data_IF_019163647921
#
_entry.id   IF_019163647921
#
_cell.length_a   1.000
_cell.length_b   1.000
_cell.length_c   1.000
_cell.angle_alpha   90.00
_cell.angle_beta   90.00
_cell.angle_gamma   90.00
#
_symmetry.space_group_name_H-M   'P 1'
#
loop_
_entity.id
_entity.type
_entity.pdbx_description
1 polymer ?
#
# COMPACT_ATOMS: atom_id res chain seq x y z
N UNK A 1 -53.00 52.03 62.79
CA UNK A 1 -52.46 50.70 63.51
C UNK A 1 -52.26 49.95 62.24
N UNK A 2 -50.87 48.87 62.97
CA UNK A 2 -50.41 47.99 62.48
C UNK A 2 -49.85 47.90 60.60
N UNK A 3 -49.36 47.97 60.26
CA UNK A 3 -47.79 47.23 60.08
C UNK A 3 -48.05 45.73 59.24
N UNK A 4 -47.79 45.51 58.72
CA UNK A 4 -46.70 44.23 57.63
C UNK A 4 -46.06 44.80 56.51
N UNK A 5 -44.85 44.56 56.68
CA UNK A 5 -43.58 44.94 55.86
C UNK A 5 -43.74 43.75 54.70
N UNK A 6 -43.64 43.35 53.35
CA UNK A 6 -43.61 42.66 52.82
C UNK A 6 -42.25 42.55 51.70
N UNK A 7 -41.38 41.64 52.40
CA UNK A 7 -40.16 42.29 52.03
C UNK A 7 -39.70 41.28 50.46
N UNK A 8 -39.25 42.43 49.74
CA UNK A 8 -38.59 41.76 48.41
C UNK A 8 -37.50 41.31 48.18
N UNK A 9 -37.48 40.09 47.94
CA UNK A 9 -36.26 39.39 47.95
C UNK A 9 -36.01 39.49 46.74
N UNK A 10 -35.48 40.14 45.99
CA UNK A 10 -34.44 39.45 44.58
C UNK A 10 -33.57 38.36 44.37
N UNK A 11 -34.09 37.32 44.13
CA UNK A 11 -33.21 36.03 43.85
C UNK A 11 -32.61 36.46 42.81
N UNK A 12 -31.05 37.28 42.56
CA UNK A 12 -30.54 37.06 41.59
C UNK A 12 -29.76 35.66 41.40
N UNK A 13 -30.29 34.71 40.10
CA UNK A 13 -30.33 33.33 39.90
C UNK A 13 -28.80 33.95 39.25
N UNK A 14 -27.36 34.04 40.06
CA UNK A 14 -26.16 33.67 39.11
C UNK A 14 -25.94 32.45 38.36
N UNK A 15 -26.23 32.66 37.15
CA UNK A 15 -26.33 31.05 36.23
C UNK A 15 -24.61 30.89 36.33
N UNK A 16 -23.90 30.38 37.05
CA UNK A 16 -22.61 30.06 36.55
C UNK A 16 -22.64 28.98 35.54
N UNK A 17 -22.48 29.56 34.04
CA UNK A 17 -21.84 28.35 33.18
C UNK A 17 -20.88 27.99 33.50
N UNK A 18 -20.51 26.65 34.19
CA UNK A 18 -19.82 25.80 34.07
C UNK A 18 -19.38 24.83 32.84
N UNK A 19 -18.02 26.11 31.88
CA UNK A 19 -17.82 25.64 30.57
C UNK A 19 -17.09 24.19 31.23
N UNK A 20 -17.46 23.13 31.21
CA UNK A 20 -16.78 21.85 31.19
C UNK A 20 -16.25 21.94 29.75
N UNK A 21 -14.81 22.07 29.80
CA UNK A 21 -14.24 21.06 28.13
C UNK A 21 -14.15 19.94 29.04
N UNK A 22 -15.46 19.16 28.48
CA UNK A 22 -15.04 17.70 27.95
C UNK A 22 -13.73 18.07 26.86
N UNK A 23 -12.36 17.40 27.00
CA UNK A 23 -11.67 16.90 26.36
C UNK A 23 -12.38 15.58 25.59
N UNK A 24 -12.77 16.29 24.65
CA UNK A 24 -12.85 14.75 23.37
C UNK A 24 -12.08 14.05 23.62
N UNK A 25 -12.22 12.89 24.22
CA UNK A 25 -11.33 11.96 23.44
C UNK A 25 -11.66 11.35 22.61
N UNK A 26 -10.72 12.10 21.48
CA UNK A 26 -11.39 12.12 19.88
C UNK A 26 -10.19 10.30 19.94
N UNK A 27 -11.51 9.60 19.50
CA UNK A 27 -11.10 7.93 18.99
C UNK A 27 -10.17 8.59 17.74
N UNK A 28 -9.17 8.28 18.43
CA UNK A 28 -7.78 7.91 16.91
C UNK A 28 -8.10 7.00 16.11
N UNK A 29 -9.01 7.31 14.98
CA UNK A 29 -9.96 6.36 14.64
C UNK A 29 -8.69 5.87 13.19
N UNK A 30 -8.31 4.39 13.10
CA UNK A 30 -7.49 4.13 11.64
C UNK A 30 -7.99 4.07 10.64
N UNK A 31 -7.49 3.92 9.70
CA UNK A 31 -8.33 4.31 8.54
C UNK A 31 -7.47 3.02 7.48
N UNK A 32 -8.11 2.18 7.10
CA UNK A 32 -7.25 1.26 6.00
C UNK A 32 -6.32 1.98 4.76
N UNK A 33 -4.65 1.53 5.03
CA UNK A 33 -3.92 2.36 4.28
C UNK A 33 -3.72 1.65 3.04
N UNK A 34 -3.85 1.87 1.55
CA UNK A 34 -2.82 0.73 0.53
C UNK A 34 -1.65 1.50 0.60
N UNK A 35 -1.30 3.05 0.59
CA UNK A 35 0.07 3.28 0.84
C UNK A 35 0.83 2.69 2.11
N UNK A 36 0.33 2.49 3.18
CA UNK A 36 0.62 1.85 4.07
C UNK A 36 1.43 0.51 3.69
N UNK A 37 0.46 -0.55 3.27
CA UNK A 37 0.19 -1.90 2.51
C UNK A 37 1.85 -1.96 1.93
N UNK A 38 2.00 -0.98 0.77
CA UNK A 38 2.98 -0.55 -0.13
C UNK A 38 4.14 -0.42 0.99
N UNK A 39 4.27 0.16 1.35
CA UNK A 39 5.40 1.29 2.79
C UNK A 39 5.92 0.09 3.45
N UNK A 40 4.77 -1.25 3.80
CA UNK A 40 5.43 -2.24 4.88
C UNK A 40 5.82 -3.15 4.20
N UNK A 41 5.28 -3.63 2.78
CA UNK A 41 6.17 -4.82 1.66
C UNK A 41 7.33 -3.94 1.47
N UNK A 42 7.63 -2.89 1.62
CA UNK A 42 9.26 -2.66 0.81
C UNK A 42 9.98 -2.66 1.46
N UNK A 43 9.58 -2.58 3.00
CA UNK A 43 10.41 -1.99 4.77
C UNK A 43 10.45 -2.77 4.88
N UNK A 44 9.21 -4.26 4.69
CA UNK A 44 10.20 -5.61 5.11
C UNK A 44 11.05 -6.62 4.15
N UNK A 45 11.66 -6.12 2.74
CA UNK A 45 12.77 -6.19 1.77
C UNK A 45 13.58 -5.48 2.35
N UNK A 46 14.00 -4.38 2.94
CA UNK A 46 14.64 -4.01 3.19
C UNK A 46 15.47 -4.27 4.26
N UNK A 47 14.82 -4.76 5.01
CA UNK A 47 14.78 -4.91 6.59
C UNK A 47 15.25 -6.74 6.28
N UNK A 48 15.10 -7.08 5.33
CA UNK A 48 15.34 -8.69 5.39
C UNK A 48 14.09 -9.80 5.89
N UNK A 49 13.21 -9.38 6.21
CA UNK A 49 11.44 -9.82 6.83
C UNK A 49 11.14 -11.07 5.26
N UNK A 50 11.54 -10.48 4.34
CA UNK A 50 10.44 -10.84 2.92
C UNK A 50 11.10 -12.07 2.44
N UNK A 51 12.19 -12.59 2.98
CA UNK A 51 12.82 -13.59 2.43
C UNK A 51 13.61 -13.31 1.13
N UNK A 52 13.48 -12.02 0.41
CA UNK A 52 13.66 -11.22 -1.39
C UNK A 52 15.00 -10.51 -0.43
N UNK A 53 16.35 -10.68 -0.47
CA UNK A 53 17.36 -10.32 -0.71
C UNK A 53 18.05 -9.34 -1.64
N UNK A 54 17.20 -7.90 -1.44
CA UNK A 54 17.91 -7.10 -2.16
C UNK A 54 19.13 -6.35 -1.94
N UNK A 55 20.29 -6.42 -3.14
CA UNK A 55 21.59 -6.13 -3.51
C UNK A 55 22.29 -4.84 -2.89
N UNK A 56 22.53 -4.60 -1.73
CA UNK A 56 23.07 -3.57 -1.17
C UNK A 56 23.22 -2.20 -1.33
N UNK A 57 21.91 -1.59 -1.90
CA UNK A 57 21.91 -0.06 -1.20
C UNK A 57 20.37 0.71 -1.39
N UNK A 58 19.44 -0.69 -0.35
CA UNK A 58 17.86 0.12 -0.35
C UNK A 58 17.89 0.79 1.31
N UNK A 59 18.25 1.93 1.36
CA UNK A 59 17.53 2.71 2.01
C UNK A 59 16.60 3.41 1.61
N UNK A 60 15.59 3.10 2.67
CA UNK A 60 14.36 4.03 2.68
C UNK A 60 14.12 5.47 2.50
N UNK A 61 13.72 6.10 1.36
CA UNK A 61 14.03 7.90 1.19
C UNK A 61 13.04 8.24 2.79
N UNK A 62 11.91 7.98 3.36
CA UNK A 62 11.88 8.14 4.48
C UNK A 62 11.67 7.28 5.35
N UNK A 63 11.52 7.92 7.11
CA UNK A 63 11.06 7.01 8.25
C UNK A 63 10.05 7.64 9.12
N UNK A 64 9.54 6.68 9.52
CA UNK A 64 7.97 6.88 10.95
C UNK A 64 8.51 7.98 11.89
N UNK A 65 8.18 9.23 12.32
CA UNK A 65 7.82 9.52 13.47
C UNK A 65 7.43 8.90 14.05
N UNK A 66 7.74 8.30 15.23
CA UNK A 66 6.90 7.68 16.27
C UNK A 66 6.78 8.68 17.23
N UNK A 67 5.29 7.82 18.28
CA UNK A 67 4.62 6.71 17.97
C UNK A 67 3.87 6.87 17.15
N UNK A 68 3.25 5.52 16.65
CA UNK A 68 1.83 5.30 15.22
C UNK A 68 1.16 4.24 15.94
N UNK A 69 -0.18 4.70 15.73
CA UNK A 69 -0.85 3.57 15.72
C UNK A 69 -1.71 2.97 14.87
N UNK A 70 -1.61 1.95 14.69
CA UNK A 70 -1.68 0.71 13.54
C UNK A 70 -3.22 0.17 13.38
N UNK A 71 -3.90 -0.24 12.49
CA UNK A 71 -4.72 -1.28 12.78
C UNK A 71 -4.46 -2.34 11.97
N UNK A 72 -4.88 -3.87 12.46
CA UNK A 72 -5.09 -5.11 11.63
C UNK A 72 -6.14 -4.97 10.94
N UNK A 73 -6.32 -6.00 9.85
CA UNK A 73 -6.96 -6.34 9.30
C UNK A 73 -8.61 -6.56 9.86
N UNK A 74 -8.43 -7.26 11.29
CA UNK A 74 -9.46 -7.54 11.99
C UNK A 74 -10.30 -6.30 12.81
N UNK A 75 -9.33 -4.66 12.81
CA UNK A 75 -10.20 -4.06 13.14
C UNK A 75 -9.59 -3.10 14.43
N UNK A 76 -8.15 -4.67 15.21
CA UNK A 76 -8.15 -4.36 16.64
C UNK A 76 -6.83 -3.20 15.92
N UNK A 77 -6.55 -2.64 16.90
CA UNK A 77 -5.36 -1.69 17.18
C UNK A 77 -3.93 -2.22 18.01
N UNK A 78 -2.89 -1.65 17.24
CA UNK A 78 -1.10 -1.60 18.15
C UNK A 78 -0.77 -0.08 17.70
N UNK A 79 -0.19 0.26 19.09
CA UNK A 79 0.48 1.44 18.99
C UNK A 79 2.35 1.08 19.23
N UNK A 80 2.88 1.65 18.44
CA UNK A 80 4.05 1.10 17.81
C UNK A 80 4.84 2.66 18.28
N UNK A 81 6.05 2.44 18.94
CA UNK A 81 6.81 3.19 19.61
C UNK A 81 8.36 3.92 19.08
N UNK A 82 9.06 2.50 18.00
CA UNK A 82 10.16 2.52 17.46
C UNK A 82 9.88 1.58 16.03
N UNK A 83 10.92 1.49 15.49
CA UNK A 83 11.34 0.93 14.22
C UNK A 83 11.56 -0.68 14.55
N UNK A 84 12.13 -0.71 15.85
CA UNK A 84 12.53 -2.03 16.04
C UNK A 84 10.90 -2.65 16.65
N UNK A 85 10.12 -1.99 17.28
CA UNK A 85 8.62 -2.81 17.26
C UNK A 85 8.14 -2.69 16.02
N UNK A 86 8.22 -1.86 15.28
CA UNK A 86 7.39 -2.46 13.73
C UNK A 86 7.85 -3.73 13.32
N UNK A 87 9.23 -3.87 12.96
CA UNK A 87 10.29 -4.71 12.68
C UNK A 87 9.58 -6.21 13.11
N UNK A 88 9.28 -6.34 14.81
CA UNK A 88 9.01 -7.12 15.71
C UNK A 88 7.42 -7.69 15.41
N UNK A 89 6.67 -6.72 14.99
CA UNK A 89 5.40 -7.17 14.44
C UNK A 89 5.04 -7.50 12.94
N UNK A 90 6.23 -7.04 12.32
CA UNK A 90 5.67 -7.27 10.87
C UNK A 90 6.72 -9.02 10.48
N UNK A 91 7.34 -9.35 10.67
CA UNK A 91 8.03 -10.74 11.22
C UNK A 91 6.96 -11.50 11.94
N UNK A 92 5.82 -10.94 12.54
CA UNK A 92 4.88 -12.26 12.93
C UNK A 92 3.55 -11.57 12.47
N UNK A 93 3.55 -11.02 11.12
CA UNK A 93 2.26 -10.98 10.52
C UNK A 93 2.10 -12.34 9.69
N UNK A 94 0.30 -12.94 9.27
CA UNK A 94 -0.30 -13.83 8.40
C UNK A 94 -0.78 -13.64 7.83
N UNK A 95 -1.16 -14.56 6.74
CA UNK A 95 -2.25 -14.01 6.05
C UNK A 95 -3.53 -13.78 6.82
N UNK A 96 -4.38 -14.15 7.71
CA UNK A 96 -5.41 -13.94 8.56
C UNK A 96 -5.02 -12.99 9.32
N UNK A 97 -4.10 -12.38 9.89
CA UNK A 97 -3.61 -11.31 10.62
C UNK A 97 -2.47 -10.19 10.46
N UNK A 98 -2.97 -8.93 9.82
CA UNK A 98 -1.68 -8.06 9.51
C UNK A 98 -2.06 -6.88 9.45
N UNK A 99 -0.93 -5.97 9.72
CA UNK A 99 -1.63 -4.25 9.55
C UNK A 99 -2.14 -3.91 7.53
N UNK A 100 -3.37 -3.13 7.69
CA UNK A 100 -3.70 -2.90 6.95
C UNK A 100 -4.14 -1.39 6.76
N UNK A 101 -4.26 -1.10 8.30
CA UNK A 101 -4.31 0.49 8.28
C UNK A 101 -3.50 1.27 9.23
N UNK A 102 -3.42 2.81 9.64
CA UNK A 102 -3.18 3.74 10.43
C UNK A 102 -3.96 4.51 10.44
N UNK A 103 -3.96 5.23 11.59
CA UNK A 103 -4.11 6.45 12.06
C UNK A 103 -3.45 7.70 11.74
N UNK A 104 -4.59 8.42 11.25
CA UNK A 104 -4.21 10.05 10.54
C UNK A 104 -4.71 11.00 11.42
N UNK A 105 -3.84 12.39 11.82
CA UNK A 105 -2.30 11.80 11.11
C UNK A 105 -1.20 11.57 11.40
N UNK A 106 -0.25 11.70 11.01
CA UNK A 106 1.21 11.34 11.49
C UNK A 106 2.28 11.54 10.29
N UNK A 107 3.33 11.45 11.15
CA UNK A 107 4.64 12.63 10.47
C UNK A 107 5.71 11.53 10.16
N UNK A 108 6.06 11.79 8.81
CA UNK A 108 7.49 11.01 8.15
C UNK A 108 8.73 12.28 8.60
N UNK A 109 9.34 11.53 8.16
CA UNK A 109 10.91 12.26 8.30
C UNK A 109 12.02 11.66 6.95
N UNK A 110 11.75 12.58 5.65
CA UNK A 110 12.78 12.28 4.51
C UNK A 110 14.22 12.21 5.09
N UNK A 111 14.81 11.73 4.21
CA UNK A 111 16.15 11.02 4.31
C UNK A 111 16.72 12.51 4.02
N UNK A 112 17.53 12.87 4.92
CA UNK A 112 18.65 14.04 4.97
C UNK A 112 17.62 15.50 5.13
N UNK A 113 16.31 15.38 5.74
CA UNK A 113 15.10 16.50 6.02
C UNK A 113 15.88 16.35 7.95
N UNK A 114 15.76 17.55 8.42
CA UNK A 114 14.97 17.62 9.68
C UNK A 114 13.75 17.86 10.22
N UNK A 115 13.39 18.52 9.32
CA UNK A 115 11.55 18.29 9.77
C UNK A 115 10.65 17.76 9.25
N UNK A 116 9.77 17.13 10.63
CA UNK A 116 8.99 16.17 9.80
C UNK A 116 7.64 16.81 8.72
N UNK A 117 7.03 15.85 8.20
CA UNK A 117 6.13 16.65 6.96
C UNK A 117 4.96 15.36 7.57
N UNK A 118 3.82 15.69 7.92
CA UNK A 118 2.79 15.66 8.49
C UNK A 118 1.70 15.28 7.64
N UNK A 119 1.49 13.61 7.15
CA UNK A 119 0.48 13.13 6.47
C UNK A 119 -0.96 13.11 6.78
N UNK A 120 -1.74 13.52 6.42
CA UNK A 120 -3.05 13.96 6.97
C UNK A 120 -4.18 13.03 6.64
N UNK A 121 -4.02 12.64 5.42
CA UNK A 121 -5.04 11.96 4.33
C UNK A 121 -4.11 10.63 3.66
N UNK A 122 -5.04 9.33 2.97
CA UNK A 122 -4.50 8.58 2.12
C UNK A 122 -3.91 8.90 0.81
N UNK A 123 -4.24 9.99 0.28
CA UNK A 123 -3.67 10.45 -0.85
C UNK A 123 -2.41 11.18 -0.79
N UNK A 124 -2.32 11.78 0.42
CA UNK A 124 -0.90 12.69 1.05
C UNK A 124 -0.06 11.64 1.24
N UNK A 125 -0.55 10.56 1.58
CA UNK A 125 0.89 9.32 1.80
C UNK A 125 0.92 8.74 0.17
N UNK A 126 0.37 8.47 -1.00
CA UNK A 126 0.61 8.01 -1.78
C UNK A 126 1.42 8.90 -2.29
N UNK A 127 1.01 9.95 -2.39
CA UNK A 127 2.38 11.68 -3.07
C UNK A 127 3.69 11.24 -2.46
N UNK A 128 3.23 10.59 -1.43
CA UNK A 128 5.11 10.39 -0.60
C UNK A 128 5.49 8.77 -1.20
N UNK A 129 4.74 8.13 -1.52
CA UNK A 129 5.02 6.73 -1.80
C UNK A 129 5.62 7.06 -3.71
N UNK A 130 5.10 7.51 -4.22
CA UNK A 130 5.42 8.22 -5.82
C UNK A 130 6.45 8.99 -5.67
N UNK A 131 6.30 9.90 -4.86
CA UNK A 131 7.98 10.66 -4.59
C UNK A 131 9.02 9.75 -4.16
N UNK A 132 8.87 8.53 -3.35
CA UNK A 132 9.77 7.86 -2.96
C UNK A 132 10.46 6.70 -4.09
N UNK A 133 9.67 7.08 -5.36
CA UNK A 133 10.19 6.03 -6.30
C UNK A 133 9.85 4.22 -5.66
N UNK A 134 8.48 3.84 -4.29
CA UNK A 134 8.61 2.68 -4.18
C UNK A 134 7.73 2.02 -5.33
N UNK A 135 8.53 0.67 -5.25
CA UNK A 135 7.58 -0.16 -6.28
C UNK A 135 6.24 -0.31 -6.03
N UNK A 136 5.23 0.21 -6.47
CA UNK A 136 3.85 -0.43 -6.30
C UNK A 136 3.50 -1.02 -7.47
N UNK A 137 2.33 -1.37 -7.30
CA UNK A 137 1.54 -2.66 -8.21
C UNK A 137 1.25 -2.56 -9.92
N UNK A 138 2.02 -1.06 -10.55
CA UNK A 138 1.82 -0.18 -11.47
C UNK A 138 3.57 -1.29 -12.28
N UNK A 139 4.23 -0.97 -11.02
CA UNK A 139 5.75 -1.41 -11.35
C UNK A 139 5.76 -2.82 -11.18
N UNK A 140 5.08 -3.81 -10.64
CA UNK A 140 5.02 -5.44 -10.50
C UNK A 140 4.32 -5.70 -11.43
N UNK A 141 3.26 -5.01 -12.38
CA UNK A 141 2.65 -5.54 -13.46
C UNK A 141 3.14 -5.06 -14.82
N UNK A 142 3.87 -3.94 -14.66
CA UNK A 142 4.42 -3.60 -15.77
C UNK A 142 6.03 -4.66 -16.33
N UNK A 143 6.64 -4.38 -14.60
CA UNK A 143 8.02 -5.41 -15.08
C UNK A 143 7.50 -7.04 -15.29
N UNK A 144 6.15 -7.46 -15.79
CA UNK A 144 6.23 -8.83 -15.88
C UNK A 144 6.47 -9.65 -14.96
N UNK A 145 5.24 -9.98 -13.83
CA UNK A 145 5.64 -10.89 -12.89
C UNK A 145 5.63 -12.53 -13.31
N UNK A 146 6.57 -13.16 -12.45
CA UNK A 146 6.64 -14.36 -13.02
C UNK A 146 5.68 -15.24 -12.79
N UNK A 147 4.33 -15.10 -12.44
CA UNK A 147 3.08 -15.38 -12.91
C UNK A 147 1.88 -15.21 -13.85
N UNK A 148 1.22 -15.62 -14.34
CA UNK A 148 0.19 -14.84 -15.22
C UNK A 148 -1.28 -14.98 -14.37
N UNK A 149 -2.05 -13.84 -14.84
CA UNK A 149 -3.33 -14.01 -13.90
C UNK A 149 -4.41 -13.86 -14.28
N UNK A 150 -4.77 -15.25 -13.98
CA UNK A 150 -6.43 -15.69 -14.24
C UNK A 150 -7.85 -14.60 -14.71
N UNK A 151 -8.02 -14.14 -15.55
CA UNK A 151 -9.24 -13.48 -16.00
C UNK A 151 -10.47 -14.58 -16.13
N UNK A 152 -11.77 -13.03 -15.66
CA UNK A 152 -11.73 -11.92 -14.92
C UNK A 152 -11.05 -11.86 -13.80
N UNK A 153 -10.30 -10.52 -13.28
CA UNK A 153 -10.29 -10.17 -12.23
C UNK A 153 -10.42 -8.62 -12.06
N UNK A 154 -10.42 -7.88 -11.02
CA UNK A 154 -11.10 -6.31 -10.99
C UNK A 154 -9.85 -5.58 -10.09
N UNK A 155 -9.58 -4.46 -10.15
CA UNK A 155 -8.59 -3.56 -9.28
C UNK A 155 -9.51 -2.05 -8.83
N UNK A 156 -8.94 -1.64 -7.88
CA UNK A 156 -9.25 -0.14 -7.74
C UNK A 156 -8.31 0.49 -7.65
N UNK A 157 -8.32 1.71 -8.28
CA UNK A 157 -7.72 2.74 -8.71
C UNK A 157 -7.62 3.61 -7.35
N UNK A 158 -6.73 4.87 -7.47
CA UNK A 158 -6.29 6.20 -6.57
C UNK A 158 -8.13 6.92 -6.63
N UNK A 159 -9.04 6.58 -7.37
CA UNK A 159 -10.06 7.61 -7.12
C UNK A 159 -10.81 6.22 -6.34
N UNK A 160 -10.78 5.09 -6.12
CA UNK A 160 -11.64 4.20 -5.60
C UNK A 160 -12.05 3.50 -6.47
N UNK A 161 -12.10 3.66 -7.75
CA UNK A 161 -12.92 3.20 -8.56
C UNK A 161 -12.37 1.56 -9.05
N UNK A 162 -13.78 0.69 -9.09
CA UNK A 162 -13.45 -0.83 -9.38
C UNK A 162 -13.50 -0.85 -10.82
N UNK A 163 -11.68 -0.84 -11.71
CA UNK A 163 -11.71 -1.52 -13.02
C UNK A 163 -11.90 -2.69 -13.18
N UNK A 164 -12.63 -3.33 -14.12
CA UNK A 164 -12.61 -4.70 -14.29
C UNK A 164 -11.40 -4.97 -15.85
N UNK A 165 -11.17 -6.23 -15.38
CA UNK A 165 -9.95 -6.44 -16.80
C UNK A 165 -10.26 -8.06 -17.17
N UNK A 166 -10.91 -8.13 -18.10
CA UNK A 166 -11.34 -9.36 -18.89
C UNK A 166 -10.27 -9.92 -19.67
N UNK A 167 -9.27 -9.23 -20.09
CA UNK A 167 -8.07 -10.03 -20.43
C UNK A 167 -6.69 -9.49 -20.28
N UNK A 168 -5.65 -9.73 -20.83
CA UNK A 168 -4.60 -9.43 -20.79
C UNK A 168 -3.81 -7.67 -21.80
N UNK A 169 -5.33 -7.72 -22.93
CA UNK A 169 -4.89 -6.35 -23.79
C UNK A 169 -5.21 -5.17 -22.66
N UNK A 170 -6.44 -5.49 -22.13
CA UNK A 170 -7.08 -4.69 -21.26
C UNK A 170 -5.96 -4.13 -20.05
N UNK A 171 -5.73 -5.18 -19.33
CA UNK A 171 -4.80 -4.55 -18.42
C UNK A 171 -3.35 -4.35 -19.02
N UNK A 172 -2.50 -4.62 -20.04
CA UNK A 172 -1.84 -3.74 -20.31
C UNK A 172 -2.33 -1.96 -21.35
N UNK A 173 -3.43 -2.33 -21.37
CA UNK A 173 -3.89 -0.92 -21.76
C UNK A 173 -3.84 0.60 -20.82
N UNK A 174 -3.82 -0.24 -19.25
CA UNK A 174 -4.43 0.62 -18.26
C UNK A 174 -2.87 1.27 -18.40
N UNK A 175 -1.58 0.99 -18.48
CA UNK A 175 0.05 1.34 -18.62
C UNK A 175 0.34 2.53 -20.07
N UNK A 176 -0.60 2.43 -21.25
CA UNK A 176 0.21 2.34 -22.38
C UNK A 176 0.03 4.11 -22.59
N UNK A 177 -1.47 4.79 -21.75
CA UNK A 177 -1.35 6.38 -21.64
C UNK A 177 0.13 6.93 -20.58
N UNK A 178 0.80 7.77 -20.81
CA UNK A 178 1.45 8.42 -19.80
C UNK A 178 0.89 9.89 -19.40
N UNK A 179 -0.02 9.98 -19.85
CA UNK A 179 -0.48 11.38 -19.25
C UNK A 179 -1.85 10.56 -18.46
N UNK A 180 -1.91 9.51 -17.93
CA UNK A 180 -3.26 8.43 -17.33
C UNK A 180 -3.09 8.99 -15.87
N UNK A 181 -3.25 9.82 -14.99
CA UNK A 181 -2.75 9.72 -13.46
C UNK A 181 -3.71 9.35 -12.61
N UNK A 182 -4.54 7.94 -13.08
CA UNK A 182 -4.87 7.12 -12.63
C UNK A 182 -4.03 6.05 -12.41
N UNK A 183 -3.60 5.53 -11.27
CA UNK A 183 -2.42 4.24 -11.07
C UNK A 183 -3.74 3.20 -9.76
N UNK A 184 -3.41 2.10 -9.99
CA UNK A 184 -3.41 1.00 -9.17
C UNK A 184 -3.32 1.43 -7.77
N UNK A 185 -4.08 1.02 -6.68
CA UNK A 185 -3.82 1.61 -5.08
C UNK A 185 -3.98 0.35 -4.80
N UNK A 186 -5.28 -0.52 -5.26
CA UNK A 186 -5.18 -2.01 -4.76
C UNK A 186 -5.84 -2.83 -5.78
N UNK A 187 -6.25 -4.32 -5.60
CA UNK A 187 -6.96 -5.17 -6.14
C UNK A 187 -8.00 -5.16 -5.61
N UNK A 188 -8.87 -6.19 -6.29
CA UNK A 188 -10.48 -6.52 -5.61
C UNK A 188 -10.53 -7.87 -5.25
N UNK A 189 -10.16 -8.59 -3.60
CA UNK A 189 -10.08 -10.07 -3.49
C UNK A 189 -11.18 -10.59 -3.63
N UNK A 190 -11.47 -12.01 -3.46
CA UNK A 190 -10.14 -12.93 -4.75
C UNK A 190 -9.92 -12.60 -5.81
N UNK A 191 -8.82 -13.25 -6.17
CA UNK A 191 -8.34 -13.54 -7.70
C UNK A 191 -7.19 -14.47 -7.59
N UNK A 192 -6.94 -14.85 -9.09
CA UNK A 192 -6.40 -16.17 -9.12
C UNK A 192 -5.06 -15.65 -9.91
N UNK A 193 -4.34 -16.56 -9.66
CA UNK A 193 -2.97 -16.54 -10.80
C UNK A 193 -2.57 -17.56 -11.05
N UNK A 194 -2.15 -17.76 -12.46
CA UNK A 194 -1.09 -19.28 -12.93
C UNK A 194 0.20 -19.06 -12.47
N UNK A 195 0.67 -19.94 -11.66
CA UNK A 195 2.29 -19.96 -10.85
C UNK A 195 2.57 -21.42 -11.10
N UNK A 196 4.03 -22.02 -11.33
CA UNK A 196 4.43 -23.09 -11.78
C UNK A 196 3.21 -23.86 -12.43
N UNK A 197 2.65 -23.53 -13.01
CA UNK A 197 1.19 -24.34 -13.96
C UNK A 197 0.10 -25.08 -12.95
N UNK A 198 0.01 -24.27 -12.13
CA UNK A 198 -1.02 -24.20 -11.02
C UNK A 198 -1.45 -23.16 -10.85
N UNK A 199 -2.83 -23.01 -10.60
CA UNK A 199 -3.72 -21.63 -10.16
C UNK A 199 -3.75 -21.84 -8.70
N UNK A 200 -3.19 -20.37 -8.06
CA UNK A 200 -3.25 -20.28 -7.33
C UNK A 200 -4.27 -19.17 -7.14
N UNK A 201 -5.35 -19.26 -5.55
CA UNK A 201 -6.11 -17.73 -5.18
C UNK A 201 -5.20 -17.12 -4.36
N UNK A 202 -5.35 -16.29 -4.63
CA UNK A 202 -5.01 -14.94 -3.64
C UNK A 202 -6.07 -13.88 -2.75
N UNK A 203 -6.60 -14.17 -1.62
CA UNK A 203 -7.38 -13.76 -1.07
C UNK A 203 -7.55 -12.66 -0.32
N UNK A 204 -6.26 -11.82 -0.04
CA UNK A 204 -5.92 -10.40 0.15
C UNK A 204 -4.47 -10.22 0.03
N UNK A 205 -4.63 -8.78 0.00
CA UNK A 205 -2.91 -8.33 0.23
C UNK A 205 -2.06 -8.69 0.66
N UNK A 206 -1.74 -9.20 1.54
CA UNK A 206 -1.20 -10.09 2.50
C UNK A 206 -0.36 -11.48 1.76
N UNK A 207 -1.14 -12.16 0.95
CA UNK A 207 -1.31 -12.90 0.01
C UNK A 207 -0.38 -12.37 -0.93
N UNK A 208 -1.01 -11.47 -2.03
CA UNK A 208 -0.41 -11.18 -2.84
C UNK A 208 0.85 -10.58 -2.81
N UNK A 209 1.20 -9.62 -1.52
CA UNK A 209 3.06 -9.52 -1.19
C UNK A 209 3.39 -10.37 -1.21
N UNK A 210 3.42 -11.84 -0.50
CA UNK A 210 3.80 -12.82 -0.27
C UNK A 210 3.82 -13.22 -1.79
N UNK A 211 3.17 -13.55 -2.38
CA UNK A 211 3.61 -14.02 -3.92
C UNK A 211 4.51 -13.25 -4.77
N UNK A 212 4.51 -12.33 -4.71
CA UNK A 212 5.56 -11.10 -4.98
C UNK A 212 7.14 -11.63 -5.00
N UNK A 213 6.54 -11.56 -3.31
CA UNK A 213 8.15 -11.50 -2.53
C UNK A 213 8.81 -12.99 -2.79
N UNK A 214 7.68 -14.10 -2.82
CA UNK A 214 8.14 -15.66 -3.35
C UNK A 214 8.21 -15.72 -4.92
N UNK A 215 7.75 -14.69 -5.53
CA UNK A 215 7.82 -14.67 -7.10
C UNK A 215 9.59 -14.24 -7.94
N UNK A 216 10.19 -15.28 -7.34
CA UNK A 216 11.61 -15.71 -8.00
C UNK A 216 11.32 -16.26 -9.55
N UNK A 217 11.56 -15.35 -10.32
CA UNK A 217 11.76 -16.35 -11.53
C UNK A 217 12.75 -17.26 -11.56
N UNK A 218 12.08 -18.15 -10.64
CA UNK A 218 13.40 -19.88 -10.15
C UNK A 218 13.68 -20.21 -11.10
N UNK A 219 13.85 -20.25 -12.18
CA UNK A 219 14.64 -20.75 -13.44
C UNK A 219 15.64 -19.91 -14.17
N UNK A 220 15.61 -18.13 -14.72
CA UNK A 220 16.15 -17.63 -15.18
C UNK A 220 17.12 -16.52 -14.47
N UNK A 221 18.17 -17.27 -14.86
CA UNK A 221 19.40 -16.23 -14.25
C UNK A 221 19.60 -15.76 -15.73
N UNK A 222 18.69 -14.45 -15.86
CA UNK A 222 18.50 -12.89 -16.57
C UNK A 222 20.02 -12.57 -16.58
N UNK A 223 20.75 -11.68 -17.02
CA UNK A 223 21.61 -11.05 -16.98
C UNK A 223 20.95 -9.62 -16.48
N UNK A 224 21.30 -8.57 -15.94
CA UNK A 224 20.29 -7.17 -15.40
C UNK A 224 21.05 -6.12 -16.38
N UNK A 225 21.50 -6.17 -17.40
CA UNK A 225 21.77 -5.62 -18.96
C UNK A 225 20.80 -5.53 -19.60
N UNK A 226 20.12 -4.54 -19.49
CA UNK A 226 19.01 -3.77 -20.80
C UNK A 226 19.23 -3.93 -22.10
N UNK A 227 18.67 -4.68 -22.47
CA UNK A 227 19.01 -4.45 -24.53
C UNK A 227 17.60 -5.33 -24.66
N UNK A 228 16.46 -4.31 -24.69
CA UNK A 228 15.04 -4.73 -25.12
C UNK A 228 14.64 -5.43 -25.87
N UNK A 229 13.81 -6.48 -25.67
CA UNK A 229 13.18 -7.02 -26.68
C UNK A 229 11.95 -6.73 -26.75
N UNK A 230 11.04 -6.71 -28.08
CA UNK A 230 9.82 -6.56 -28.15
C UNK A 230 8.74 -8.22 -28.67
N UNK A 231 7.78 -8.87 -28.05
CA UNK A 231 6.96 -9.79 -28.52
C UNK A 231 5.69 -9.36 -29.25
N UNK A 232 5.14 -10.02 -30.32
CA UNK A 232 3.60 -9.60 -30.32
C UNK A 232 2.99 -10.83 -30.14
N UNK A 233 1.98 -10.22 -28.87
CA UNK A 233 1.36 -11.26 -28.60
C UNK A 233 -0.06 -10.78 -28.53
N UNK A 234 -0.77 -11.39 -30.12
CA UNK A 234 -2.66 -11.70 -30.17
C UNK A 234 -2.63 -9.97 -30.99
N UNK A 235 -1.35 -9.64 -31.52
CA UNK A 235 -1.31 -8.33 -32.00
C UNK A 235 -0.84 -7.26 -30.95
N UNK A 236 -0.68 -7.42 -30.21
CA UNK A 236 -0.41 -6.12 -29.10
C UNK A 236 1.42 -6.60 -28.71
N UNK A 237 2.21 -5.42 -28.74
CA UNK A 237 3.78 -5.34 -28.83
C UNK A 237 4.31 -5.28 -27.30
N UNK A 238 4.60 -6.07 -26.34
CA UNK A 238 5.19 -5.89 -25.54
C UNK A 238 6.60 -6.01 -25.45
N UNK A 239 6.92 -4.89 -24.55
CA UNK A 239 8.66 -4.95 -24.43
C UNK A 239 8.98 -5.40 -22.96
N UNK A 240 10.16 -6.05 -23.26
CA UNK A 240 10.89 -6.64 -22.13
C UNK A 240 12.20 -5.88 -21.90
N UNK A 241 12.86 -5.81 -20.99
CA UNK A 241 13.96 -5.03 -20.56
C UNK A 241 15.48 -6.23 -21.32
N UNK A 242 15.13 -7.30 -21.46
CA UNK A 242 16.09 -8.01 -22.72
C UNK A 242 15.28 -9.90 -22.90
N UNK A 243 16.06 -10.18 -23.47
CA UNK A 243 15.64 -11.19 -24.51
C UNK A 243 15.49 -12.85 -23.44
N UNK A 244 16.81 -12.56 -22.30
CA UNK A 244 16.46 -13.62 -21.27
C UNK A 244 14.78 -13.55 -20.76
N UNK A 245 14.86 -12.40 -20.27
CA UNK A 245 13.38 -12.20 -19.57
C UNK A 245 12.15 -12.32 -20.45
N UNK A 246 11.99 -12.19 -21.93
CA UNK A 246 11.45 -12.52 -22.67
C UNK A 246 10.97 -14.04 -22.60
N UNK A 247 12.46 -14.80 -23.07
CA UNK A 247 12.35 -16.31 -22.91
C UNK A 247 11.67 -17.09 -21.91
N UNK A 248 12.20 -16.17 -20.24
CA UNK A 248 11.38 -16.63 -19.24
C UNK A 248 10.39 -16.60 -19.22
N UNK A 249 9.72 -15.87 -19.56
CA UNK A 249 7.81 -15.14 -20.12
C UNK A 249 7.47 -16.26 -20.64
N UNK A 250 8.42 -16.96 -21.18
CA UNK A 250 7.70 -18.30 -22.26
C UNK A 250 7.69 -18.21 -23.54
N UNK A 251 8.05 -16.61 -24.36
CA UNK A 251 8.41 -16.23 -25.52
C UNK A 251 9.92 -17.38 -25.66
N UNK A 252 9.28 -16.99 -27.49
CA UNK A 252 11.03 -17.35 -28.23
C UNK A 252 11.41 -16.46 -29.31
N UNK A 253 12.52 -16.54 -29.43
CA UNK A 253 13.13 -15.43 -30.23
C UNK A 253 12.38 -15.52 -31.78
N UNK A 254 11.40 -16.63 -31.85
CA UNK A 254 10.62 -16.53 -32.98
C UNK A 254 8.93 -15.52 -32.58
N UNK A 255 8.98 -15.61 -31.52
CA UNK A 255 8.12 -14.35 -30.97
C UNK A 255 8.04 -12.87 -31.33
N UNK A 256 9.49 -12.69 -31.79
CA UNK A 256 9.93 -10.91 -31.53
C UNK A 256 9.91 -10.55 -32.86
N UNK A 257 9.70 -8.57 -32.59
CA UNK A 257 9.23 -8.88 -33.86
C UNK A 257 10.09 -7.32 -33.74
#
# INVERSE_FOLDING_TARGET
>A
MKKIKFLWLFVSILAVIIVSCSTSNESIDTQKSSALRIFLNEFKTTNNISGRSMTNDSTMCFEFVYPLTFSYNDGTTVSVNSETELVNILENETSTLYIDGIAFPFDLLVSGSTTPVTITTEAEFWEVIDTCDIDTYDDYIVSGPCYSFVYPFSLLNNNNQTVSINNEQELYGLFQNSNDTNYIVNFVYPFSVTYNNATVQINNEYEFAQMNNNCTYSNCNCPTVIDPVCVSVSGVVVQFPNACLAECAGYTAADFV
#
